data_IF_170426568603
#
_entry.id   IF_170426568603
#
_cell.length_a   1.000
_cell.length_b   1.000
_cell.length_c   1.000
_cell.angle_alpha   90.00
_cell.angle_beta   90.00
_cell.angle_gamma   90.00
#
_symmetry.space_group_name_H-M   'P 1'
#
loop_
_entity.id
_entity.type
_entity.pdbx_description
1 polymer ?
#
# COMPACT_ATOMS: atom_id res chain seq x y z
N UNK A 1 6.94 -5.82 -17.72
CA UNK A 1 6.21 -6.51 -16.52
C UNK A 1 5.05 -6.67 -16.71
N UNK A 2 4.33 -8.29 -16.90
CA UNK A 2 2.89 -9.01 -16.75
C UNK A 2 2.41 -8.59 -15.58
N UNK A 3 1.51 -8.13 -15.92
CA UNK A 3 0.38 -8.05 -14.61
C UNK A 3 -0.20 -9.22 -15.19
N UNK A 4 -0.71 -10.08 -13.58
CA UNK A 4 -2.24 -11.27 -13.57
C UNK A 4 -2.55 -11.02 -12.41
N UNK A 5 -3.97 -11.39 -13.23
CA UNK A 5 -5.10 -11.05 -11.97
C UNK A 5 -5.22 -12.15 -11.31
N UNK A 6 -5.45 -12.45 -10.14
CA UNK A 6 -5.63 -14.06 -9.54
C UNK A 6 -6.78 -13.65 -8.59
N UNK A 7 -7.76 -14.64 -8.24
CA UNK A 7 -8.83 -14.37 -7.10
C UNK A 7 -8.04 -14.66 -5.57
N UNK A 8 -8.75 -13.84 -4.60
CA UNK A 8 -8.27 -14.21 -3.70
C UNK A 8 -8.21 -15.09 -2.79
N UNK A 9 -8.91 -16.38 -3.43
CA UNK A 9 -8.31 -17.90 -2.73
C UNK A 9 -7.70 -18.60 -3.56
N UNK A 10 -6.75 -18.09 -4.45
CA UNK A 10 -5.59 -18.62 -5.08
C UNK A 10 -4.76 -18.11 -4.19
N UNK A 11 -4.41 -16.74 -3.28
CA UNK A 11 -3.75 -16.05 -2.80
C UNK A 11 -3.01 -17.33 -1.50
N UNK A 12 -1.63 -17.67 -1.87
CA UNK A 12 -1.28 -19.16 -0.94
C UNK A 12 -0.17 -18.30 -0.09
N UNK A 13 0.35 -16.63 0.01
CA UNK A 13 1.61 -16.59 0.85
C UNK A 13 0.68 -16.19 2.60
N UNK A 14 1.50 -16.54 3.30
CA UNK A 14 1.65 -16.17 4.53
C UNK A 14 1.15 -15.15 5.01
N UNK A 15 -0.51 -14.16 5.16
CA UNK A 15 -0.18 -12.87 5.60
C UNK A 15 0.67 -12.40 6.94
N UNK A 16 0.73 -13.00 7.96
CA UNK A 16 1.62 -13.04 9.29
C UNK A 16 3.14 -12.51 8.44
N UNK A 17 3.75 -13.35 6.67
CA UNK A 17 5.33 -12.82 6.97
C UNK A 17 4.67 -11.50 5.72
N UNK A 18 3.75 -11.77 4.96
CA UNK A 18 3.29 -10.42 3.88
C UNK A 18 3.29 -9.08 4.73
N UNK A 19 2.32 -8.90 6.41
CA UNK A 19 2.34 -7.93 6.26
C UNK A 19 3.19 -7.46 7.36
N UNK A 20 3.60 -8.38 8.64
CA UNK A 20 4.35 -8.37 9.82
C UNK A 20 5.94 -7.94 9.09
N UNK A 21 6.60 -8.63 7.91
CA UNK A 21 8.28 -8.95 7.67
C UNK A 21 8.17 -8.68 6.46
N UNK A 22 7.78 -8.45 5.57
CA UNK A 22 7.49 -7.91 4.14
C UNK A 22 7.10 -6.50 3.91
N UNK A 23 6.05 -6.26 4.28
CA UNK A 23 5.45 -5.00 4.89
C UNK A 23 4.81 -4.03 3.60
N UNK A 24 3.50 -4.20 3.98
CA UNK A 24 2.65 -3.60 2.54
C UNK A 24 3.15 -1.65 2.04
N UNK A 25 3.02 -1.52 0.95
CA UNK A 25 3.10 -0.41 0.43
C UNK A 25 2.04 -0.18 0.21
N UNK A 26 1.11 0.84 0.94
CA UNK A 26 0.03 1.83 0.74
C UNK A 26 0.19 2.99 -0.04
N UNK A 27 -0.56 2.71 -0.87
CA UNK A 27 -0.75 4.32 -1.99
C UNK A 27 -2.18 4.04 -2.30
N UNK A 28 -2.36 5.59 -2.34
CA UNK A 28 -3.80 6.39 -2.81
C UNK A 28 -3.46 8.06 -3.35
N UNK A 29 -4.66 8.10 -3.93
CA UNK A 29 -4.44 9.37 -4.91
C UNK A 29 -5.58 10.20 -4.87
N UNK A 30 -5.43 11.33 -4.17
CA UNK A 30 -6.24 12.50 -4.17
C UNK A 30 -5.92 14.04 -4.53
N UNK A 31 -7.41 14.34 -5.37
CA UNK A 31 -7.13 15.21 -5.68
C UNK A 31 -5.73 15.94 -7.23
N UNK A 32 -5.62 14.58 -7.87
CA UNK A 32 -4.71 14.73 -8.85
C UNK A 32 -3.13 13.92 -8.39
N UNK A 33 -3.13 13.62 -7.02
CA UNK A 33 -1.59 13.56 -6.32
C UNK A 33 -1.79 12.59 -5.42
N UNK A 34 -0.46 12.32 -5.54
CA UNK A 34 -0.91 10.43 -4.84
C UNK A 34 0.39 10.47 -3.67
N UNK A 35 0.16 9.34 -2.55
CA UNK A 35 1.14 9.36 -2.24
C UNK A 35 1.47 7.88 -1.47
N UNK A 36 1.94 7.60 -0.79
CA UNK A 36 2.84 6.18 -0.28
C UNK A 36 3.06 6.47 0.84
N UNK A 37 3.23 5.06 1.84
CA UNK A 37 3.76 5.10 3.40
C UNK A 37 3.67 3.24 3.64
N UNK A 38 4.66 3.02 4.19
CA UNK A 38 4.98 1.76 4.18
C UNK A 38 3.92 1.44 5.96
N UNK A 39 3.47 0.08 5.72
CA UNK A 39 2.76 -0.51 7.14
C UNK A 39 3.27 -2.03 6.63
N UNK A 40 2.65 -2.04 8.27
CA UNK A 40 2.93 -3.23 8.82
C UNK A 40 2.32 -4.08 9.41
N UNK A 41 0.59 -3.41 9.83
CA UNK A 41 0.18 -3.79 10.85
C UNK A 41 -1.32 -3.71 10.04
N UNK A 42 -1.82 -4.88 10.27
CA UNK A 42 -3.06 -5.38 9.52
C UNK A 42 -3.46 -7.21 9.60
N UNK A 43 -4.43 -7.23 8.82
CA UNK A 43 -5.09 -9.05 8.60
C UNK A 43 -5.34 -9.22 7.08
N UNK A 44 -5.60 -10.21 6.97
CA UNK A 44 -6.64 -11.05 5.67
C UNK A 44 -7.58 -12.10 6.54
N UNK A 45 -8.87 -11.35 5.84
CA UNK A 45 -10.10 -12.67 6.36
C UNK A 45 -11.28 -12.47 5.62
N UNK A 46 -12.75 -12.64 6.19
CA UNK A 46 -13.70 -12.46 5.27
C UNK A 46 -14.57 -11.80 6.13
N UNK A 47 -15.12 -10.62 5.75
CA UNK A 47 -16.71 -9.75 6.25
C UNK A 47 -17.44 -9.40 5.53
N UNK A 48 -18.61 -9.52 6.24
CA UNK A 48 -19.67 -9.32 5.06
C UNK A 48 -19.66 -10.55 3.72
N UNK A 49 -19.47 -11.55 4.04
CA UNK A 49 -19.17 -12.55 2.79
C UNK A 49 -17.81 -12.21 1.95
N UNK A 50 -17.03 -10.90 2.24
CA UNK A 50 -16.15 -11.12 1.09
C UNK A 50 -14.88 -11.22 1.71
N UNK A 51 -13.68 -11.63 0.86
CA UNK A 51 -12.38 -11.63 1.25
C UNK A 51 -11.86 -10.09 1.45
N UNK A 52 -11.61 -9.75 2.62
CA UNK A 52 -10.41 -9.08 2.83
C UNK A 52 -9.72 -8.56 3.63
N UNK A 53 -8.52 -7.37 2.92
CA UNK A 53 -7.47 -7.29 3.82
C UNK A 53 -7.79 -5.35 4.51
N UNK A 54 -7.14 -5.66 5.52
CA UNK A 54 -7.35 -4.77 6.93
C UNK A 54 -6.12 -4.16 7.23
N UNK A 55 -6.10 -3.10 7.55
CA UNK A 55 -4.63 -2.52 7.61
C UNK A 55 -5.38 -0.86 8.93
N UNK A 56 -3.82 -0.85 9.63
CA UNK A 56 -4.02 0.19 10.58
C UNK A 56 -3.37 1.09 10.08
N UNK A 57 -3.99 2.16 10.16
CA UNK A 57 -3.10 3.93 9.78
C UNK A 57 -3.15 4.80 11.10
N UNK A 58 -2.06 5.12 10.82
CA UNK A 58 -2.07 5.78 12.46
C UNK A 58 -2.36 7.78 11.92
N UNK A 59 -3.44 8.30 12.57
CA UNK A 59 -3.89 9.68 12.18
C UNK A 59 -3.24 10.21 11.91
N UNK A 60 -1.87 10.01 12.04
CA UNK A 60 -0.82 11.33 12.75
C UNK A 60 -0.02 10.99 10.80
N UNK A 61 -0.21 9.76 9.99
CA UNK A 61 0.41 9.84 8.66
C UNK A 61 -0.17 10.63 7.63
N UNK A 62 0.60 10.70 6.74
CA UNK A 62 0.18 12.19 5.70
C UNK A 62 -1.02 11.29 4.64
N UNK A 63 -0.20 9.97 4.04
CA UNK A 63 -0.93 9.33 3.77
C UNK A 63 -2.77 9.11 4.13
N UNK A 64 -3.01 8.86 5.32
CA UNK A 64 -4.10 8.70 6.05
C UNK A 64 -4.96 9.98 5.22
N UNK A 65 -4.48 11.31 4.76
CA UNK A 65 -5.17 12.39 4.59
C UNK A 65 -5.98 11.86 2.83
N UNK A 66 -4.93 11.22 2.15
CA UNK A 66 -5.24 10.85 0.93
C UNK A 66 -6.15 9.72 1.08
N UNK A 67 -6.45 8.35 1.95
CA UNK A 67 -7.30 8.03 1.98
C UNK A 67 -8.24 8.24 2.02
N UNK A 68 -8.58 9.17 3.13
CA UNK A 68 -9.79 9.70 3.37
C UNK A 68 -10.65 10.20 2.54
N UNK A 69 -9.98 10.88 1.24
CA UNK A 69 -10.12 11.85 0.29
C UNK A 69 -10.40 10.82 -1.09
N UNK A 70 -10.24 9.50 -1.22
CA UNK A 70 -9.60 9.08 -2.50
C UNK A 70 -11.21 7.67 -2.23
N UNK A 71 -11.47 7.22 -3.61
CA UNK A 71 -12.10 5.78 -3.25
C UNK A 71 -11.94 4.86 -3.02
N UNK A 72 -10.66 4.76 -2.75
CA UNK A 72 -10.20 3.59 -2.70
C UNK A 72 -8.30 3.87 -2.40
N UNK A 73 -7.79 2.79 -1.68
CA UNK A 73 -6.08 2.53 -1.85
C UNK A 73 -5.63 1.36 -2.75
N UNK A 74 -4.39 1.30 -2.60
CA UNK A 74 -3.48 -0.19 -3.55
C UNK A 74 -2.50 0.07 -2.08
N UNK A 75 -2.13 -1.85 -2.13
CA UNK A 75 -1.15 -2.10 -0.98
C UNK A 75 -0.59 -3.11 -2.18
N UNK A 76 0.77 -2.88 -2.19
CA UNK A 76 1.60 -3.11 -2.65
C UNK A 76 3.07 -4.01 -1.88
N UNK A 77 3.41 -5.14 -2.76
CA UNK A 77 4.70 -5.74 -1.54
C UNK A 77 5.73 -6.02 -2.65
N UNK A 78 6.66 -5.87 -1.96
CA UNK A 78 8.15 -5.54 -2.74
C UNK A 78 8.88 -6.72 -2.24
N UNK A 79 9.95 -7.31 -2.54
CA UNK A 79 11.23 -7.90 -2.52
C UNK A 79 12.01 -7.33 -1.50
N UNK A 80 12.69 -8.32 -0.83
CA UNK A 80 13.88 -8.04 0.08
C UNK A 80 14.93 -6.69 -0.43
N UNK A 81 15.27 -7.13 -2.00
CA UNK A 81 16.04 -6.15 -2.45
C UNK A 81 15.58 -4.57 -2.38
N UNK A 82 14.01 -4.60 -2.41
CA UNK A 82 13.88 -3.25 -1.77
C UNK A 82 13.07 -2.88 -0.55
N UNK A 83 13.85 -3.26 0.62
CA UNK A 83 13.64 -3.32 2.14
C UNK A 83 14.27 -1.64 2.55
N UNK A 84 15.17 -1.03 1.92
CA UNK A 84 15.86 -0.07 2.29
C UNK A 84 14.22 0.97 1.44
N UNK A 85 14.17 1.07 0.35
CA UNK A 85 12.67 2.01 -0.13
C UNK A 85 11.67 1.66 0.80
N UNK A 86 10.78 0.41 1.51
CA UNK A 86 9.94 0.58 2.25
C UNK A 86 10.52 1.28 3.41
N UNK A 87 11.95 1.18 4.09
CA UNK A 87 12.40 1.71 5.24
C UNK A 87 12.05 3.02 5.15
N UNK A 88 12.22 3.69 3.82
CA UNK A 88 12.01 5.34 3.81
C UNK A 88 10.57 5.52 3.36
N UNK A 89 10.24 4.73 2.92
CA UNK A 89 8.58 5.19 2.98
C UNK A 89 7.55 5.38 4.06
N UNK A 90 8.38 4.33 5.22
CA UNK A 90 8.30 4.47 6.84
C UNK A 90 8.70 5.63 7.71
N UNK A 91 9.15 6.19 6.77
CA UNK A 91 9.92 7.29 8.13
C UNK A 91 9.86 8.48 7.91
N UNK A 92 9.74 9.13 6.45
CA UNK A 92 9.97 9.98 5.67
C UNK A 92 8.22 10.47 5.40
N UNK A 93 7.57 11.84 5.71
CA UNK A 93 6.69 12.21 5.50
C UNK A 93 6.71 12.80 4.64
N UNK A 94 5.33 12.31 3.39
CA UNK A 94 4.84 13.06 2.22
C UNK A 94 4.79 14.51 1.91
N UNK A 95 4.83 15.12 3.42
CA UNK A 95 4.71 16.87 3.42
C UNK A 95 5.99 17.05 3.02
N UNK A 96 7.08 16.56 3.43
CA UNK A 96 8.30 16.82 3.73
C UNK A 96 8.88 16.85 1.99
N UNK A 97 8.59 15.65 1.32
CA UNK A 97 9.48 14.89 0.48
C UNK A 97 8.15 14.20 -0.14
N UNK A 98 8.64 14.25 -2.10
CA UNK A 98 8.04 14.02 -2.89
C UNK A 98 8.47 12.40 -2.92
N UNK A 99 8.16 11.38 -2.16
CA UNK A 99 8.58 9.89 -2.04
C UNK A 99 8.54 9.14 -3.21
N UNK A 100 7.37 8.96 -3.80
CA UNK A 100 7.43 8.40 -5.15
C UNK A 100 8.48 8.72 -5.78
N UNK A 101 8.45 10.41 -6.64
CA UNK A 101 9.76 11.03 -6.90
C UNK A 101 10.85 10.12 -7.07
N UNK A 102 11.15 10.13 -5.92
CA UNK A 102 12.39 10.20 -5.09
C UNK A 102 13.16 8.34 -5.21
N UNK A 103 11.97 7.66 -5.01
CA UNK A 103 12.24 6.12 -5.29
C UNK A 103 12.06 5.48 -6.59
N UNK A 104 11.78 6.38 -7.70
CA UNK A 104 11.44 6.26 -8.81
C UNK A 104 9.96 5.55 -9.11
N UNK A 105 9.27 5.68 -8.52
CA UNK A 105 8.04 4.42 -8.42
C UNK A 105 6.63 5.94 -9.18
N UNK A 106 6.28 5.24 -10.29
CA UNK A 106 5.04 5.67 -10.54
C UNK A 106 3.61 5.00 -10.05
N UNK A 107 2.76 5.53 -9.69
CA UNK A 107 1.55 4.94 -9.60
C UNK A 107 0.34 4.74 -10.89
N UNK A 108 0.25 3.17 -10.71
CA UNK A 108 -0.65 2.36 -11.71
C UNK A 108 -1.86 2.88 -11.68
N UNK A 109 -2.09 3.53 -12.72
CA UNK A 109 -4.10 3.82 -12.93
C UNK A 109 -4.88 2.89 -14.30
N UNK A 110 -5.46 1.56 -12.91
CA UNK A 110 -6.43 0.96 -13.70
C UNK A 110 -7.50 0.80 -13.10
N UNK A 111 -8.73 1.54 -13.91
CA UNK A 111 -10.25 1.35 -13.92
C UNK A 111 -10.49 2.33 -12.68
N UNK A 112 -9.74 2.89 -12.19
CA UNK A 112 -10.03 3.74 -11.38
C UNK A 112 -9.28 3.70 -9.71
N UNK A 113 -8.63 2.43 -9.84
CA UNK A 113 -8.00 1.55 -8.78
C UNK A 113 -6.53 1.94 -8.73
N UNK A 114 -5.61 2.39 -7.21
CA UNK A 114 -4.75 2.21 -7.55
C UNK A 114 -3.42 1.61 -6.84
#
# INVERSE_FOLDING_TARGET
>A
MAIKEIKAEEFNYSPFRLIGKDWLLVCAEADGKANAMTASWGGMGVMWGKNVAFLVIRPQRYTKEFIDGAEGFSLSVFGEERRKMMSYFGSVSGRDEDKLAKADLTPLQDAGRM
#
